data_IF_931054054772
#
_entry.id   IF_931054054772
#
_cell.length_a   1.000
_cell.length_b   1.000
_cell.length_c   1.000
_cell.angle_alpha   90.00
_cell.angle_beta   90.00
_cell.angle_gamma   90.00
#
_symmetry.space_group_name_H-M   'P 1'
#
loop_
_entity.id
_entity.type
_entity.pdbx_description
1 polymer ?
#
# COMPACT_ATOMS: atom_id res chain seq x y z
N UNK A 1 -3.34 10.69 -14.37
CA UNK A 1 -3.50 9.61 -12.63
C UNK A 1 -3.89 10.71 -11.63
N UNK A 2 -4.84 10.29 -11.09
CA UNK A 2 -5.26 11.19 -9.38
C UNK A 2 -5.75 10.77 -8.69
N UNK A 3 -4.87 10.91 -7.74
CA UNK A 3 -5.22 9.80 -6.26
C UNK A 3 -6.25 11.17 -5.23
N UNK A 4 -7.20 10.17 -4.74
CA UNK A 4 -7.88 11.10 -4.10
C UNK A 4 -7.90 10.07 -2.77
N UNK A 5 -7.91 10.66 -1.77
CA UNK A 5 -8.05 10.03 -0.32
C UNK A 5 -9.57 10.38 0.53
N UNK A 6 -10.00 8.91 0.31
CA UNK A 6 -11.51 8.66 0.47
C UNK A 6 -11.20 9.08 2.13
N UNK A 7 -10.70 8.56 2.89
CA UNK A 7 -10.93 7.93 4.53
C UNK A 7 -9.44 7.88 5.06
N UNK A 8 -9.19 9.19 5.93
CA UNK A 8 -8.03 8.66 6.80
C UNK A 8 -8.12 8.26 7.93
N UNK A 9 -7.88 7.19 8.29
CA UNK A 9 -8.34 7.00 10.18
C UNK A 9 -7.22 6.47 10.60
N UNK A 10 -6.49 7.11 11.59
CA UNK A 10 -5.30 6.90 12.51
C UNK A 10 -5.82 5.80 13.60
N UNK A 11 -5.16 4.73 13.56
CA UNK A 11 -5.53 3.52 14.51
C UNK A 11 -4.30 3.51 15.51
N UNK A 12 -4.87 4.15 16.76
CA UNK A 12 -3.46 4.20 17.44
C UNK A 12 -3.11 2.73 18.52
N UNK A 13 -4.13 1.41 18.55
CA UNK A 13 -3.49 0.28 19.09
C UNK A 13 -2.60 -0.76 18.14
N UNK A 14 -2.55 -0.05 16.67
CA UNK A 14 -1.66 -0.92 15.81
C UNK A 14 -0.68 0.03 15.18
N UNK A 15 -0.38 1.03 16.07
CA UNK A 15 0.48 2.25 15.21
C UNK A 15 0.60 2.94 13.86
N UNK A 16 -0.31 2.34 12.97
CA UNK A 16 -0.96 2.45 11.63
C UNK A 16 -2.33 3.70 11.48
N UNK A 17 -1.86 4.20 9.83
CA UNK A 17 -3.26 4.81 9.47
C UNK A 17 -3.35 3.89 8.25
N UNK A 18 -4.89 4.06 8.29
CA UNK A 18 -5.98 3.00 7.23
C UNK A 18 -5.96 4.48 6.68
N UNK A 19 -5.65 3.72 5.14
CA UNK A 19 -6.28 4.66 4.17
C UNK A 19 -6.86 4.19 3.26
N UNK A 20 -8.44 4.46 2.97
CA UNK A 20 -8.96 4.00 1.62
C UNK A 20 -8.75 5.96 0.34
N UNK A 21 -8.36 4.97 -0.35
CA UNK A 21 -8.19 5.72 -1.40
C UNK A 21 -8.47 5.56 -3.14
N UNK A 22 -9.05 6.43 -4.07
CA UNK A 22 -9.26 6.11 -5.21
C UNK A 22 -8.56 6.68 -6.14
N UNK A 23 -8.22 6.04 -7.15
CA UNK A 23 -6.94 6.01 -8.05
C UNK A 23 -7.91 6.70 -9.23
N UNK A 24 -7.75 7.51 -10.02
CA UNK A 24 -8.64 7.57 -11.43
C UNK A 24 -7.11 7.83 -12.25
N UNK A 25 -7.31 7.19 -13.60
CA UNK A 25 -6.26 7.05 -14.45
C UNK A 25 -7.46 7.20 -16.00
N UNK A 26 -6.41 7.58 -17.12
CA UNK A 26 -6.60 7.69 -18.64
C UNK A 26 -5.74 7.22 -19.36
N UNK A 27 -6.19 5.52 -19.63
CA UNK A 27 -5.58 5.02 -20.30
C UNK A 27 -4.80 3.62 -19.30
N UNK A 28 -4.08 2.97 -19.40
CA UNK A 28 -3.22 2.30 -18.82
C UNK A 28 -3.28 2.00 -17.09
N UNK A 29 -4.02 0.66 -16.86
CA UNK A 29 -3.98 0.14 -15.10
C UNK A 29 -2.70 0.77 -14.53
N UNK A 30 -2.60 1.89 -13.54
CA UNK A 30 -1.68 2.33 -13.06
C UNK A 30 -0.69 0.91 -12.29
N UNK A 31 0.58 0.63 -12.49
CA UNK A 31 1.23 -0.10 -11.03
C UNK A 31 1.14 -0.36 -9.98
N UNK A 32 0.85 -0.69 -9.01
CA UNK A 32 1.03 -0.82 -7.38
C UNK A 32 2.38 -0.34 -6.90
N UNK A 33 3.17 0.19 -7.90
CA UNK A 33 4.60 0.91 -7.26
C UNK A 33 4.59 2.18 -7.74
N UNK A 34 3.64 2.42 -8.99
CA UNK A 34 3.69 4.30 -8.84
C UNK A 34 2.53 4.19 -8.33
N UNK A 35 1.48 3.70 -7.80
CA UNK A 35 0.72 4.23 -6.99
C UNK A 35 1.11 4.20 -5.76
N UNK A 36 1.59 3.49 -5.25
CA UNK A 36 2.52 3.38 -3.96
C UNK A 36 3.68 4.71 -3.61
N UNK A 37 4.12 4.94 -4.95
CA UNK A 37 5.38 6.34 -4.68
C UNK A 37 4.45 7.55 -4.58
N UNK A 38 3.34 7.54 -5.50
CA UNK A 38 2.33 9.07 -5.73
C UNK A 38 1.92 9.16 -4.01
N UNK A 39 1.09 8.09 -3.81
CA UNK A 39 0.49 8.10 -2.06
C UNK A 39 2.13 8.41 -1.16
N UNK A 40 2.68 8.08 -1.10
CA UNK A 40 4.51 8.28 -0.51
C UNK A 40 4.58 9.56 -0.52
N UNK A 41 4.70 10.31 -1.79
CA UNK A 41 4.61 11.53 -2.01
C UNK A 41 4.00 12.68 -1.74
N UNK A 42 2.03 12.38 -1.93
CA UNK A 42 1.33 12.95 -1.35
C UNK A 42 1.27 13.04 -0.03
N UNK A 43 1.57 11.84 0.95
CA UNK A 43 1.74 11.85 2.48
C UNK A 43 3.09 11.89 3.17
N UNK A 44 4.10 12.36 2.07
CA UNK A 44 5.68 12.98 2.64
C UNK A 44 6.21 12.08 3.56
N UNK A 45 5.19 10.91 3.03
CA UNK A 45 5.89 9.36 4.18
C UNK A 45 6.71 8.28 3.26
N UNK A 46 8.02 7.83 4.53
CA UNK A 46 8.61 6.68 3.67
C UNK A 46 8.25 5.80 3.02
N UNK A 47 8.54 5.39 1.54
CA UNK A 47 7.86 3.78 1.38
C UNK A 47 7.92 2.71 2.00
N UNK A 48 8.95 2.51 2.68
CA UNK A 48 9.19 1.16 3.50
C UNK A 48 7.82 0.90 4.52
N UNK A 49 7.39 2.15 4.71
CA UNK A 49 6.03 2.02 6.08
C UNK A 49 5.00 2.06 5.33
N UNK A 50 4.55 2.05 4.24
CA UNK A 50 3.68 2.42 3.39
C UNK A 50 3.23 0.61 2.57
N UNK A 51 2.17 0.27 3.07
CA UNK A 51 1.89 -1.06 2.64
C UNK A 51 0.21 -0.86 1.96
N UNK A 52 0.55 -1.40 0.48
CA UNK A 52 -0.81 -1.43 -0.03
C UNK A 52 -1.55 -2.71 0.24
N UNK A 53 -2.49 -2.97 0.86
CA UNK A 53 -3.12 -4.35 0.71
C UNK A 53 -3.93 -4.85 0.19
N UNK A 54 -4.44 -3.91 -0.70
CA UNK A 54 -5.64 -4.75 -1.84
C UNK A 54 -5.67 -3.32 -3.09
N UNK A 55 -5.90 -3.42 -4.23
CA UNK A 55 -6.10 -2.66 -5.36
C UNK A 55 -7.33 -3.27 -6.04
N UNK A 56 -8.65 -3.15 -6.00
CA UNK A 56 -9.40 -3.24 -6.84
C UNK A 56 -10.23 -2.14 -8.22
N UNK A 57 -9.78 -2.61 -9.42
CA UNK A 57 -10.01 -1.64 -10.69
C UNK A 57 -11.55 -2.44 -10.85
N UNK A 58 -12.19 -1.14 -11.01
CA UNK A 58 -13.85 -0.96 -10.86
C UNK A 58 -13.75 -1.48 -12.92
N UNK A 59 -15.14 -2.16 -12.98
CA UNK A 59 -15.13 -2.85 -14.44
C UNK A 59 -15.74 -2.02 -15.38
N UNK A 60 -15.19 -1.21 -16.33
CA UNK A 60 -15.48 -0.36 -17.19
C UNK A 60 -15.70 1.11 -17.36
N UNK A 61 -14.63 0.90 -15.86
CA UNK A 61 -14.20 2.73 -15.28
C UNK A 61 -12.86 2.65 -15.04
N UNK A 62 -12.21 3.76 -15.53
CA UNK A 62 -10.56 4.17 -15.32
C UNK A 62 -10.37 4.40 -14.17
N UNK A 63 -11.38 3.67 -12.59
CA UNK A 63 -11.11 4.09 -11.63
C UNK A 63 -10.96 2.82 -10.63
N UNK A 64 -9.79 3.50 -10.03
CA UNK A 64 -9.21 2.01 -8.93
C UNK A 64 -9.29 2.04 -7.84
N UNK A 65 -10.08 1.32 -7.00
CA UNK A 65 -10.16 1.48 -5.17
C UNK A 65 -9.23 0.92 -4.66
N UNK A 66 -8.49 1.54 -3.59
CA UNK A 66 -7.28 0.59 -2.95
C UNK A 66 -7.47 0.87 -1.69
N UNK A 67 -6.94 0.15 -0.27
CA UNK A 67 -6.61 -0.04 0.60
C UNK A 67 -5.32 0.09 0.76
N UNK A 68 -4.48 1.29 1.61
CA UNK A 68 -3.53 1.33 2.03
C UNK A 68 -3.56 1.56 3.91
N UNK A 69 -2.23 1.08 4.36
CA UNK A 69 -1.74 1.27 5.28
C UNK A 69 -0.36 1.83 5.68
N UNK A 70 -0.15 3.55 6.19
CA UNK A 70 0.73 3.56 6.38
C UNK A 70 1.25 3.27 7.77
N UNK A 71 2.49 2.53 8.33
CA UNK A 71 3.12 2.44 9.18
C UNK A 71 4.19 3.71 10.16
N UNK A 72 4.17 3.60 11.48
CA UNK A 72 4.84 4.66 12.46
C UNK A 72 6.32 3.80 12.48
N UNK A 73 6.29 2.82 12.32
CA UNK A 73 7.51 1.56 12.68
C UNK A 73 7.83 0.47 11.84
N UNK A 74 9.06 0.07 11.13
CA UNK A 74 9.12 -0.71 10.47
C UNK A 74 9.44 -1.84 11.42
N UNK A 75 9.90 -2.16 12.67
CA UNK A 75 9.39 -3.67 13.22
C UNK A 75 8.00 -3.75 13.10
N UNK A 76 7.30 -2.81 14.19
CA UNK A 76 5.83 -2.79 14.07
C UNK A 76 4.73 -3.46 12.90
N UNK A 77 5.29 -2.94 11.79
CA UNK A 77 4.68 -3.65 10.36
C UNK A 77 5.30 -4.89 10.39
N UNK A 78 6.35 -5.27 10.74
CA UNK A 78 6.76 -6.56 10.09
C UNK A 78 6.20 -7.67 11.23
N UNK A 79 6.06 -7.24 12.30
CA UNK A 79 5.24 -7.88 13.20
C UNK A 79 3.56 -8.36 12.88
N UNK A 80 3.03 -7.09 12.82
CA UNK A 80 1.27 -6.74 12.47
C UNK A 80 1.01 -7.85 10.99
N UNK A 81 1.90 -7.47 10.02
CA UNK A 81 1.97 -7.72 8.58
C UNK A 81 1.96 -8.91 8.07
N UNK A 82 1.13 -10.13 7.70
CA UNK A 82 1.80 -11.23 6.74
C UNK A 82 3.03 -10.93 6.55
N UNK A 83 3.62 -12.29 6.30
CA UNK A 83 4.62 -12.27 5.45
C UNK A 83 4.30 -12.10 3.46
N UNK A 84 3.26 -12.73 3.12
CA UNK A 84 2.71 -12.39 1.60
C UNK A 84 2.33 -11.03 1.17
N UNK A 85 2.20 -10.35 2.56
CA UNK A 85 1.99 -9.11 2.24
C UNK A 85 2.98 -8.06 1.84
N UNK A 86 4.44 -8.42 2.58
CA UNK A 86 5.51 -7.77 2.74
C UNK A 86 5.99 -8.42 1.65
N UNK A 87 6.09 -9.72 1.52
CA UNK A 87 6.50 -9.90 -0.28
C UNK A 87 5.82 -9.34 -1.57
N UNK A 88 4.35 -8.79 -1.77
CA UNK A 88 3.90 -8.24 -2.47
C UNK A 88 4.41 -6.36 -2.58
N UNK A 89 4.80 -6.04 -1.55
CA UNK A 89 5.38 -4.75 -1.75
C UNK A 89 6.91 -4.79 -1.43
N UNK A 90 7.36 -5.54 -1.44
CA UNK A 90 9.38 -5.74 -1.23
C UNK A 90 9.31 -5.38 -2.62
N UNK A 91 10.79 -4.59 -3.18
CA UNK A 91 11.19 -4.25 -4.28
C UNK A 91 11.37 -5.81 -4.62
N UNK A 92 11.53 -6.18 -6.21
CA UNK A 92 12.10 -7.19 -6.56
C UNK A 92 13.49 -7.32 -6.04
N UNK A 93 13.64 -8.50 -5.43
CA UNK A 93 15.04 -8.83 -4.94
C UNK A 93 15.64 -9.90 -3.89
N UNK A 94 14.29 -9.48 -3.21
CA UNK A 94 14.70 -10.18 -1.58
C UNK A 94 13.86 -11.96 -1.82
N UNK A 95 14.66 -12.84 -2.46
CA UNK A 95 14.69 -14.46 -2.15
C UNK A 95 14.81 -14.31 -0.35
N UNK A 96 14.15 -14.61 0.23
CA UNK A 96 14.43 -15.31 1.94
C UNK A 96 13.81 -16.78 1.83
N UNK A 97 14.66 -17.62 1.44
CA UNK A 97 14.35 -19.22 1.55
C UNK A 97 13.41 -19.39 2.89
N UNK A 98 12.11 -19.89 2.54
CA UNK A 98 11.34 -20.50 3.86
C UNK A 98 12.38 -21.88 4.05
N UNK A 99 12.59 -21.66 5.72
CA UNK A 99 12.99 -22.68 6.47
C UNK A 99 12.12 -23.15 7.24
N UNK A 100 11.42 -24.14 6.10
CA UNK A 100 10.60 -25.52 7.04
C UNK A 100 11.08 -25.60 8.76
N UNK A 101 10.16 -25.70 9.14
CA UNK A 101 10.33 -26.32 11.00
C UNK A 101 9.08 -27.35 10.86
#
# INVERSE_FOLDING_TARGET
MDIKILKDKKNSLLNRRELDFVVKYEGPTPSRNDIRNKIAAMLNAPLELLVIQRIKTEYGMQESKGYAKLYEDANRMKEVELEYVLKRNAVPGTETEGEEA
#
